data_IF_665724509641
#
_entry.id   IF_665724509641
#
_cell.length_a   1.000
_cell.length_b   1.000
_cell.length_c   1.000
_cell.angle_alpha   90.00
_cell.angle_beta   90.00
_cell.angle_gamma   90.00
#
_symmetry.space_group_name_H-M   'P 1'
#
loop_
_entity.id
_entity.type
_entity.pdbx_description
1 polymer ?
#
# COMPACT_ATOMS: atom_id res chain seq x y z
N UNK A 1 -2.77 -37.65 -51.50
CA UNK A 1 -1.59 -37.59 -50.69
C UNK A 1 -0.76 -37.06 -51.75
N UNK A 2 -0.34 -35.62 -51.41
CA UNK A 2 0.18 -34.85 -52.18
C UNK A 2 2.16 -34.51 -52.18
N UNK A 3 2.54 -35.71 -51.71
CA UNK A 3 3.84 -35.56 -51.21
C UNK A 3 4.90 -36.76 -51.87
N UNK A 4 4.56 -36.46 -53.06
CA UNK A 4 5.27 -37.52 -54.34
C UNK A 4 5.83 -36.78 -55.39
N UNK A 5 6.63 -35.99 -55.30
CA UNK A 5 7.43 -34.79 -55.81
C UNK A 5 9.20 -35.42 -55.92
N UNK A 6 9.36 -35.77 -56.88
CA UNK A 6 10.95 -36.12 -56.69
C UNK A 6 12.39 -35.17 -56.28
N UNK A 7 11.88 -33.97 -56.34
CA UNK A 7 12.36 -33.09 -55.99
C UNK A 7 12.25 -32.55 -54.71
N UNK A 8 12.04 -33.01 -53.21
CA UNK A 8 11.50 -32.03 -52.22
C UNK A 8 12.76 -31.37 -51.42
N UNK A 9 13.03 -30.35 -51.43
CA UNK A 9 13.93 -29.44 -50.54
C UNK A 9 13.41 -29.13 -49.44
N UNK A 10 14.00 -30.07 -48.25
CA UNK A 10 13.33 -29.61 -46.93
C UNK A 10 14.36 -28.31 -46.32
N UNK A 11 13.58 -27.18 -46.27
CA UNK A 11 13.88 -26.08 -45.94
C UNK A 11 13.94 -25.67 -44.60
N UNK A 12 15.07 -24.97 -43.71
CA UNK A 12 15.19 -24.74 -42.45
C UNK A 12 14.62 -23.28 -42.71
N UNK A 13 14.09 -23.16 -41.77
CA UNK A 13 13.13 -21.17 -41.65
C UNK A 13 13.93 -20.50 -40.33
N UNK A 14 14.58 -19.52 -40.39
CA UNK A 14 14.75 -19.08 -39.02
C UNK A 14 13.69 -18.62 -37.93
N UNK A 15 13.61 -18.12 -36.70
CA UNK A 15 12.86 -17.35 -36.07
C UNK A 15 11.90 -16.37 -36.44
N UNK A 16 10.67 -16.28 -36.34
CA UNK A 16 10.15 -15.08 -36.81
C UNK A 16 9.60 -15.52 -38.51
N UNK A 17 9.72 -16.25 -38.86
CA UNK A 17 9.67 -16.22 -40.43
C UNK A 17 8.35 -16.74 -40.96
N UNK A 18 7.90 -16.86 -42.29
CA UNK A 18 6.49 -17.78 -42.85
C UNK A 18 7.10 -18.09 -43.80
N UNK A 19 7.12 -19.20 -44.38
CA UNK A 19 7.46 -20.01 -45.64
C UNK A 19 6.97 -19.07 -46.55
N UNK A 20 7.43 -18.68 -48.14
CA UNK A 20 6.98 -18.39 -48.86
C UNK A 20 7.73 -19.13 -50.47
N UNK A 21 6.91 -19.75 -51.48
CA UNK A 21 7.15 -20.11 -52.43
C UNK A 21 7.24 -19.09 -53.41
N UNK A 22 8.85 -18.27 -54.09
CA UNK A 22 8.95 -17.91 -54.92
C UNK A 22 9.79 -19.21 -56.34
N UNK A 23 9.09 -18.66 -57.58
CA UNK A 23 9.81 -18.88 -58.86
C UNK A 23 10.92 -19.36 -58.38
N UNK A 24 11.97 -18.68 -58.28
CA UNK A 24 13.43 -18.43 -58.35
C UNK A 24 13.85 -19.18 -57.10
N UNK A 25 13.71 -19.37 -55.30
CA UNK A 25 13.85 -20.16 -54.50
C UNK A 25 12.56 -20.65 -53.94
N UNK A 26 12.44 -21.87 -54.07
CA UNK A 26 11.59 -22.80 -53.07
C UNK A 26 11.47 -22.79 -51.93
N UNK A 27 13.28 -22.12 -50.66
CA UNK A 27 12.96 -22.09 -49.45
C UNK A 27 12.63 -20.43 -49.37
N UNK A 28 12.45 -19.56 -50.16
CA UNK A 28 12.10 -18.41 -49.87
C UNK A 28 11.16 -17.80 -48.78
N UNK A 29 11.15 -16.68 -47.94
CA UNK A 29 10.69 -16.43 -46.77
C UNK A 29 10.08 -15.47 -46.43
N UNK A 30 8.89 -14.68 -46.13
CA UNK A 30 9.00 -13.39 -45.26
C UNK A 30 9.03 -13.19 -43.72
N UNK A 31 9.96 -12.76 -43.54
CA UNK A 31 9.59 -11.69 -41.88
C UNK A 31 8.59 -11.44 -41.09
N UNK A 32 7.91 -12.13 -40.31
CA UNK A 32 6.69 -11.74 -39.68
C UNK A 32 6.87 -10.70 -38.42
N UNK A 33 5.52 -11.04 -37.57
CA UNK A 33 5.85 -9.78 -36.25
C UNK A 33 6.44 -8.84 -36.22
N UNK A 34 6.76 -8.01 -37.29
CA UNK A 34 7.09 -6.75 -37.52
C UNK A 34 9.20 -6.72 -37.68
N UNK A 35 10.02 -8.16 -37.56
CA UNK A 35 11.24 -8.36 -37.77
C UNK A 35 11.39 -7.76 -39.46
N UNK A 36 12.81 -8.11 -39.64
CA UNK A 36 12.85 -7.28 -41.29
C UNK A 36 14.26 -8.35 -41.41
N UNK A 37 14.22 -8.55 -42.74
CA UNK A 37 15.15 -9.56 -43.59
C UNK A 37 16.55 -8.78 -43.55
N UNK A 38 17.63 -9.32 -42.96
CA UNK A 38 18.98 -9.49 -42.83
C UNK A 38 19.57 -10.56 -43.17
N UNK A 39 20.34 -10.77 -44.19
CA UNK A 39 21.15 -12.03 -44.86
C UNK A 39 19.77 -12.74 -44.50
N UNK A 40 19.92 -14.36 -44.08
CA UNK A 40 19.40 -15.37 -43.74
C UNK A 40 18.20 -15.28 -42.61
N UNK A 41 18.10 -14.03 -41.91
CA UNK A 41 17.49 -14.03 -40.72
C UNK A 41 16.57 -13.07 -40.67
N UNK A 42 15.47 -13.09 -40.15
CA UNK A 42 14.44 -12.30 -39.72
C UNK A 42 15.00 -11.17 -38.26
N UNK A 43 15.66 -10.32 -38.27
CA UNK A 43 15.77 -9.21 -37.16
C UNK A 43 15.39 -8.61 -36.87
N UNK A 44 15.16 -8.01 -35.39
CA UNK A 44 14.89 -6.56 -35.11
C UNK A 44 15.78 -5.99 -34.95
N UNK A 45 15.39 -5.24 -36.11
CA UNK A 45 16.86 -3.72 -35.85
C UNK A 45 16.20 -2.52 -35.43
N UNK A 46 17.42 -1.68 -34.66
CA UNK A 46 17.00 -0.67 -33.37
C UNK A 46 16.72 0.72 -34.20
N UNK A 47 15.67 1.65 -34.10
CA UNK A 47 15.62 1.59 -32.98
C UNK A 47 14.71 0.53 -32.48
N UNK A 48 14.00 -0.22 -32.78
CA UNK A 48 12.97 -1.57 -32.36
C UNK A 48 13.33 -1.96 -31.97
N UNK A 49 12.40 -2.78 -30.49
CA UNK A 49 12.92 -3.91 -29.37
C UNK A 49 11.86 -4.76 -29.75
N UNK A 50 12.18 -6.27 -28.94
CA UNK A 50 11.41 -7.61 -29.35
C UNK A 50 10.71 -7.17 -28.13
N UNK A 51 9.53 -7.22 -28.41
CA UNK A 51 8.22 -7.56 -27.09
C UNK A 51 7.48 -8.36 -27.24
N UNK A 52 7.30 -9.37 -26.06
CA UNK A 52 6.43 -10.46 -26.62
C UNK A 52 6.55 -11.19 -27.88
N UNK A 53 7.67 -11.05 -28.48
CA UNK A 53 7.57 -12.27 -29.56
C UNK A 53 7.43 -10.84 -30.96
N UNK A 54 7.13 -9.96 -30.58
CA UNK A 54 6.87 -8.66 -31.88
C UNK A 54 8.44 -7.89 -32.04
N UNK A 55 8.66 -7.45 -33.21
CA UNK A 55 9.82 -6.42 -33.49
C UNK A 55 8.84 -5.34 -33.12
N UNK A 56 8.83 -4.06 -32.43
CA UNK A 56 7.78 -2.89 -32.19
C UNK A 56 8.63 -1.91 -31.87
N UNK A 57 8.25 -0.78 -31.79
CA UNK A 57 8.24 0.35 -31.09
C UNK A 57 8.43 0.15 -29.54
N UNK A 58 9.50 0.60 -29.07
CA UNK A 58 9.79 1.05 -27.32
C UNK A 58 9.01 1.48 -26.73
N UNK A 59 8.18 2.52 -27.20
CA UNK A 59 6.83 3.22 -26.82
C UNK A 59 5.72 2.24 -27.06
N UNK A 60 5.50 1.61 -28.02
CA UNK A 60 3.97 0.76 -28.02
C UNK A 60 4.49 -1.03 -28.02
N UNK A 61 5.51 -1.05 -26.90
CA UNK A 61 5.44 -2.08 -26.31
C UNK A 61 4.70 -1.80 -25.38
N UNK A 62 4.05 -2.96 -24.73
CA UNK A 62 3.01 -2.91 -23.84
C UNK A 62 4.03 -4.01 -23.00
N UNK A 63 4.83 -2.89 -22.29
CA UNK A 63 5.85 -3.33 -20.59
C UNK A 63 4.45 -4.20 -20.16
N UNK A 64 4.21 -5.27 -19.41
CA UNK A 64 3.67 -5.27 -18.24
C UNK A 64 4.68 -4.60 -17.39
N UNK A 65 3.32 -3.76 -16.17
CA UNK A 65 4.64 -2.72 -15.17
C UNK A 65 4.84 -1.32 -15.31
N UNK A 66 4.55 -0.83 -16.16
CA UNK A 66 4.63 0.86 -15.83
C UNK A 66 2.99 0.53 -15.52
N UNK A 67 1.95 -0.04 -14.74
CA UNK A 67 1.44 0.17 -14.07
C UNK A 67 2.14 1.30 -13.02
N UNK A 68 1.94 2.69 -13.62
CA UNK A 68 1.71 3.85 -12.47
C UNK A 68 0.22 4.18 -12.54
N UNK A 69 -0.23 2.49 -12.13
CA UNK A 69 -1.14 2.54 -11.48
C UNK A 69 -0.82 3.13 -10.22
N UNK A 70 -1.24 4.36 -9.96
CA UNK A 70 -1.35 4.71 -8.10
C UNK A 70 -1.85 3.14 -7.98
N UNK A 71 -1.57 2.17 -7.54
CA UNK A 71 -1.14 1.78 -6.10
C UNK A 71 -0.27 2.82 -5.77
N UNK A 72 -1.49 3.76 -5.25
CA UNK A 72 -1.02 4.78 -4.11
C UNK A 72 -0.23 3.52 -2.95
N UNK A 73 0.59 3.62 -2.75
CA UNK A 73 1.28 2.59 -1.53
C UNK A 73 0.14 2.55 -0.47
N UNK A 74 -0.38 1.94 -0.53
CA UNK A 74 -1.43 1.62 0.59
C UNK A 74 -0.57 2.01 2.08
N UNK A 75 -0.44 3.29 2.40
CA UNK A 75 0.23 4.29 3.43
C UNK A 75 -1.08 3.83 4.27
N UNK A 76 -0.03 3.67 5.65
CA UNK A 76 -0.19 3.26 6.36
C UNK A 76 -1.91 4.55 6.50
N UNK A 77 -3.12 3.46 7.06
CA UNK A 77 -4.63 4.10 6.55
C UNK A 77 -4.56 5.42 7.43
N UNK A 78 -4.26 5.58 8.51
CA UNK A 78 -3.86 6.79 9.96
C UNK A 78 -3.00 7.95 9.29
N UNK A 79 -2.48 8.01 8.13
CA UNK A 79 -2.06 9.10 7.45
C UNK A 79 -2.66 9.93 7.09
N UNK A 80 -4.26 9.51 6.67
CA UNK A 80 -5.09 10.35 6.40
C UNK A 80 -5.90 10.60 7.73
N UNK A 81 -5.83 10.27 8.72
CA UNK A 81 -6.61 10.65 9.86
C UNK A 81 -6.12 11.96 10.92
N UNK A 82 -6.43 13.10 10.05
CA UNK A 82 -6.25 14.69 10.26
C UNK A 82 -7.64 15.04 11.24
N UNK A 83 -6.90 15.76 12.40
CA UNK A 83 -7.78 16.59 13.56
C UNK A 83 -7.66 17.76 13.28
N UNK A 84 -8.45 18.56 13.68
CA UNK A 84 -8.33 20.13 13.61
C UNK A 84 -7.51 20.47 14.79
N UNK A 85 -6.29 21.36 14.46
CA UNK A 85 -5.68 21.88 16.00
C UNK A 85 -6.01 21.66 17.22
N UNK A 86 -4.99 21.06 18.31
CA UNK A 86 -5.35 20.64 19.26
C UNK A 86 -6.49 19.30 19.45
N UNK A 87 -6.41 18.40 19.00
CA UNK A 87 -7.14 17.64 18.36
C UNK A 87 -6.41 16.29 18.42
N UNK A 88 -6.29 14.90 18.89
CA UNK A 88 -5.32 14.13 19.02
C UNK A 88 -6.40 12.86 18.05
N UNK A 89 -6.09 12.32 17.09
CA UNK A 89 -6.31 10.55 16.25
C UNK A 89 -6.41 9.84 17.07
N UNK A 90 -7.77 9.14 17.61
CA UNK A 90 -7.69 8.33 18.21
C UNK A 90 -8.13 7.07 17.82
N UNK A 91 -7.83 5.90 18.08
CA UNK A 91 -9.03 4.64 17.66
C UNK A 91 -10.22 4.98 18.56
N UNK A 92 -11.14 3.95 17.65
CA UNK A 92 -12.62 3.61 18.81
C UNK A 92 -12.52 2.97 19.23
N UNK A 93 -13.10 2.76 20.20
CA UNK A 93 -13.39 1.20 20.95
C UNK A 93 -14.65 0.35 20.72
N UNK A 94 -14.17 -0.68 20.70
CA UNK A 94 -14.93 -1.41 19.71
C UNK A 94 -15.11 -1.20 18.67
N UNK A 95 -14.58 -0.38 17.53
CA UNK A 95 -14.93 -0.14 16.01
C UNK A 95 -13.93 -1.41 15.63
N UNK A 96 -13.89 -0.65 13.99
CA UNK A 96 -13.05 -1.45 13.15
C UNK A 96 -11.86 -1.53 13.26
N UNK A 97 -10.57 -1.48 12.98
CA UNK A 97 -9.40 -1.44 12.80
C UNK A 97 -8.76 -0.28 12.33
N UNK A 98 -9.79 0.29 11.17
CA UNK A 98 -9.40 1.43 10.75
C UNK A 98 -10.66 2.36 11.28
N UNK A 99 -11.21 2.26 12.24
CA UNK A 99 -12.21 3.57 13.23
C UNK A 99 -11.37 4.35 13.88
N UNK A 100 -11.76 5.26 13.97
CA UNK A 100 -10.79 6.65 14.54
C UNK A 100 -11.78 7.62 14.60
N UNK A 101 -11.01 8.71 15.44
CA UNK A 101 -12.26 9.99 16.12
C UNK A 101 -10.97 11.06 16.93
N UNK A 102 -11.19 11.98 16.61
CA UNK A 102 -10.66 12.97 16.96
C UNK A 102 -10.77 13.80 18.20
N UNK A 103 -10.17 13.33 19.71
CA UNK A 103 -10.59 13.47 20.87
C UNK A 103 -9.02 14.60 21.18
N UNK A 104 -9.63 15.24 22.00
CA UNK A 104 -9.27 16.79 22.70
C UNK A 104 -8.65 16.04 24.15
N UNK A 105 -6.90 15.62 23.95
CA UNK A 105 -6.92 14.54 25.09
C UNK A 105 -6.35 15.38 26.29
N UNK A 106 -6.14 17.05 26.20
CA UNK A 106 -5.83 17.82 27.03
C UNK A 106 -7.49 18.32 27.85
N UNK A 107 -8.25 17.13 28.13
CA UNK A 107 -9.99 17.74 28.61
C UNK A 107 -10.31 16.48 28.71
N UNK A 108 -10.27 15.47 27.86
CA UNK A 108 -10.71 14.31 27.56
C UNK A 108 -10.38 13.39 29.10
N UNK A 109 -11.55 12.55 29.75
CA UNK A 109 -11.51 12.20 30.92
C UNK A 109 -11.21 11.00 30.77
N UNK A 110 -11.31 10.10 29.76
CA UNK A 110 -11.51 8.56 29.05
C UNK A 110 -9.54 9.00 28.52
N UNK A 111 -9.36 9.86 27.81
CA UNK A 111 -7.87 9.59 26.88
C UNK A 111 -7.15 10.76 27.50
N UNK A 112 -6.70 10.52 28.80
CA UNK A 112 -6.36 12.18 29.27
C UNK A 112 -5.07 12.22 28.87
N UNK A 113 -3.99 13.32 28.46
CA UNK A 113 -2.99 13.32 28.33
C UNK A 113 -2.24 12.31 27.08
N UNK A 114 -3.16 11.49 25.96
CA UNK A 114 -2.91 10.84 24.62
C UNK A 114 -4.41 10.07 24.93
N UNK A 115 -4.20 8.82 23.72
CA UNK A 115 -5.30 8.09 23.29
C UNK A 115 -5.50 6.78 24.46
N UNK A 116 -6.44 6.52 24.74
CA UNK A 116 -6.97 5.27 25.41
C UNK A 116 -6.80 4.35 24.35
N UNK A 117 -7.26 4.42 23.24
CA UNK A 117 -7.12 3.87 22.20
C UNK A 117 -5.81 4.06 21.20
N UNK A 118 -4.56 3.68 21.04
CA UNK A 118 -3.77 4.14 20.34
C UNK A 118 -4.50 3.89 18.87
N UNK A 119 -3.89 4.71 17.89
CA UNK A 119 -4.25 4.67 16.51
C UNK A 119 -3.37 4.32 15.75
N UNK A 120 -2.15 4.30 16.35
CA UNK A 120 -0.81 3.37 15.96
C UNK A 120 0.41 3.29 16.62
N UNK A 121 1.38 3.06 16.19
CA UNK A 121 2.69 2.93 17.11
C UNK A 121 2.81 4.20 17.71
N UNK A 122 3.09 5.06 17.36
CA UNK A 122 3.60 6.05 17.95
C UNK A 122 2.24 7.76 18.36
N UNK A 123 1.33 6.80 18.64
CA UNK A 123 0.09 7.45 19.03
C UNK A 123 0.63 7.57 20.52
N UNK A 124 0.25 9.28 20.79
CA UNK A 124 0.31 9.48 22.40
C UNK A 124 -1.03 8.20 23.15
N UNK A 125 -0.23 7.63 24.36
CA UNK A 125 -1.07 7.17 25.30
C UNK A 125 -1.99 7.30 26.23
N UNK A 126 -2.83 7.87 26.55
CA UNK A 126 -3.58 8.07 27.59
C UNK A 126 -3.91 7.08 28.51
N UNK A 127 -4.36 8.07 29.74
CA UNK A 127 -5.18 7.33 30.72
C UNK A 127 -6.43 7.44 31.10
N UNK A 128 -7.58 6.79 31.40
CA UNK A 128 -9.19 6.73 31.74
C UNK A 128 -8.88 8.00 33.59
N UNK A 129 -8.74 8.40 33.71
CA UNK A 129 -9.25 9.11 34.72
C UNK A 129 -9.99 9.47 35.83
N UNK A 130 -11.05 8.29 35.34
CA UNK A 130 -12.12 7.99 36.09
C UNK A 130 -11.91 6.69 36.53
N UNK A 131 -11.15 5.74 36.12
CA UNK A 131 -10.60 4.64 36.39
C UNK A 131 -9.81 4.40 37.80
N UNK A 132 -8.89 5.87 38.00
CA UNK A 132 -8.26 5.95 39.23
C UNK A 132 -8.96 5.43 40.12
N UNK A 133 -8.75 4.33 41.58
CA UNK A 133 -8.79 4.06 42.06
C UNK A 133 -9.42 4.44 43.61
N UNK A 134 -10.71 4.74 43.74
CA UNK A 134 -11.13 5.60 45.00
C UNK A 134 -11.29 7.06 44.29
N UNK A 135 -11.53 7.55 42.91
CA UNK A 135 -11.65 8.92 43.27
C UNK A 135 -13.38 8.93 43.21
N UNK A 136 -13.78 10.47 43.20
CA UNK A 136 -15.28 10.66 43.31
C UNK A 136 -15.15 11.58 42.76
N UNK A 137 -14.38 12.35 42.60
CA UNK A 137 -14.52 13.70 41.20
C UNK A 137 -13.09 13.87 40.77
N UNK A 138 -12.97 13.68 39.56
CA UNK A 138 -12.03 13.75 38.47
C UNK A 138 -11.85 15.01 37.74
N UNK A 139 -10.85 15.44 37.07
CA UNK A 139 -10.68 16.58 35.66
C UNK A 139 -9.48 15.91 34.91
N UNK A 140 -9.38 16.12 33.73
CA UNK A 140 -8.45 16.32 33.11
C UNK A 140 -8.05 17.38 32.69
N UNK A 141 -6.92 18.41 33.25
CA UNK A 141 -6.44 19.31 32.80
C UNK A 141 -5.18 19.38 31.66
N UNK A 142 -5.19 20.13 30.59
CA UNK A 142 -3.93 19.98 29.90
C UNK A 142 -2.93 19.01 30.20
N UNK A 143 -4.22 17.58 29.69
CA UNK A 143 -3.20 16.16 29.54
C UNK A 143 -2.86 15.57 30.79
N UNK A 144 -3.15 16.00 32.05
CA UNK A 144 -3.00 15.45 33.48
C UNK A 144 -4.14 15.38 33.72
N UNK A 145 -4.48 13.85 34.99
CA UNK A 145 -5.41 13.75 35.31
C UNK A 145 -5.17 14.46 37.03
N UNK A 146 -6.40 15.33 37.24
CA UNK A 146 -6.31 16.23 38.23
C UNK A 146 -7.64 15.57 39.15
N UNK A 147 -6.89 15.21 40.10
CA UNK A 147 -8.57 14.47 41.12
C UNK A 147 -8.56 15.81 42.58
N UNK A 148 -10.16 16.00 42.24
CA UNK A 148 -10.84 16.73 43.08
C UNK A 148 -11.41 15.97 43.85
N UNK A 149 -11.77 14.72 44.58
CA UNK A 149 -12.24 14.76 45.63
C UNK A 149 -11.99 12.81 45.35
N UNK A 150 -12.37 12.19 46.38
CA UNK A 150 -12.28 10.80 47.02
C UNK A 150 -13.36 10.68 47.68
N UNK A 151 -13.58 9.20 47.34
CA UNK A 151 -14.81 8.53 47.65
C UNK A 151 -14.34 8.41 49.36
N UNK A 152 -15.69 8.44 50.62
CA UNK A 152 -15.55 8.23 51.68
C UNK A 152 -14.08 7.13 52.31
N UNK A 153 -13.58 7.51 53.30
CA UNK A 153 -12.41 6.77 53.72
C UNK A 153 -11.33 6.69 52.87
N UNK A 154 -10.84 7.69 51.48
CA UNK A 154 -9.94 8.01 51.08
C UNK A 154 -9.73 9.16 51.47
N UNK A 155 -8.10 9.97 50.74
CA UNK A 155 -7.91 11.18 50.85
C UNK A 155 -7.21 11.38 49.34
N UNK A 156 -6.92 12.33 48.77
CA UNK A 156 -6.69 12.62 47.94
C UNK A 156 -4.41 12.88 48.49
N UNK A 157 -4.06 12.07 47.41
CA UNK A 157 -2.74 11.78 47.81
C UNK A 157 -1.58 13.01 47.68
N UNK A 158 -0.33 13.19 48.28
CA UNK A 158 0.22 14.47 47.81
C UNK A 158 0.48 15.24 46.67
N UNK A 159 0.61 14.37 45.53
CA UNK A 159 0.66 14.67 44.44
C UNK A 159 -0.35 15.24 43.29
N UNK A 160 -1.79 15.13 44.20
CA UNK A 160 -2.73 15.38 43.38
C UNK A 160 -3.51 14.50 42.55
N UNK A 161 -2.80 13.55 42.27
CA UNK A 161 -2.83 12.33 40.95
C UNK A 161 -3.68 11.18 41.23
N UNK A 162 -4.03 10.77 42.48
CA UNK A 162 -4.46 9.84 43.41
C UNK A 162 -5.11 10.40 44.10
N UNK A 163 -6.20 8.82 44.52
CA UNK A 163 -6.44 8.87 46.12
C UNK A 163 -6.49 7.28 46.59
N UNK A 164 -5.75 7.68 48.16
CA UNK A 164 -4.71 6.47 49.26
C UNK A 164 -6.02 6.19 50.29
N UNK A 165 -6.21 5.57 50.41
CA UNK A 165 -6.91 5.11 51.99
C UNK A 165 -6.86 5.86 53.13
N UNK A 166 -7.52 6.40 53.70
CA UNK A 166 -7.20 7.11 55.10
C UNK A 166 -7.60 5.94 55.75
N UNK A 167 -6.81 6.23 56.86
CA UNK A 167 -6.16 5.09 57.89
C UNK A 167 -7.16 5.43 58.78
#
# INVERSE_FOLDING_TARGET
>A
QINAAHDHKTCNYPDHSSPKCSPYNPCDFDCKDGFSHVGNNCVCKAPLKVCNGKCVNQKSCPSQGHGHGHYKRDGEWWENAKCRDGYTACGVYGGNRKAWECIDTKYDLESCGGCAMPLHSHSPRGVDCTAIPGVADVACDSGECDVRSCKSGWAISPSGTSCVKSH
#
